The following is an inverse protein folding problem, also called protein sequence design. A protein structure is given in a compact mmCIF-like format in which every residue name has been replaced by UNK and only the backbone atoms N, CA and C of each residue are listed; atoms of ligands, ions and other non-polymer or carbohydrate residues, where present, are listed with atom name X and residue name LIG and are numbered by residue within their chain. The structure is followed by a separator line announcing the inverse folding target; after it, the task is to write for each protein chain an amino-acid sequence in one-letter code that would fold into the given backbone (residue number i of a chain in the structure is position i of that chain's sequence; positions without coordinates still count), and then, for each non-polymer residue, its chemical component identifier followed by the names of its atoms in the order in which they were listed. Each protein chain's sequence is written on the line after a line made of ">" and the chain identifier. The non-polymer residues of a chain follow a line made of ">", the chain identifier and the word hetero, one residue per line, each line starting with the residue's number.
data_IF_119981884950
#
_entry.id   IF_119981884950
#
_cell.length_a   1.000
_cell.length_b   1.000
_cell.length_c   1.000
_cell.angle_alpha   90.00
_cell.angle_beta   90.00
_cell.angle_gamma   90.00
#
_symmetry.space_group_name_H-M   'P 1'
#
loop_
_entity.id
_entity.type
_entity.pdbx_description
1 polymer ?
#
# COMPACT_ATOMS: atom_id res chain seq x y z
N UNK A 1 -0.83 16.23 85.31
CA UNK A 1 -0.62 18.01 85.16
C UNK A 1 0.56 17.37 83.89
N UNK A 2 0.70 18.16 82.65
CA UNK A 2 1.55 18.65 82.12
C UNK A 2 3.00 17.60 82.39
N UNK A 3 3.76 17.37 81.31
CA UNK A 3 3.87 17.39 79.88
C UNK A 3 5.73 16.97 79.46
N UNK A 4 6.23 17.05 78.59
CA UNK A 4 7.50 17.09 77.50
C UNK A 4 8.24 16.27 77.42
N UNK A 5 8.05 15.80 75.85
CA UNK A 5 9.42 15.62 75.19
C UNK A 5 10.51 14.53 75.18
N UNK A 6 10.66 13.43 74.25
CA UNK A 6 11.78 13.31 73.21
C UNK A 6 11.61 12.25 71.90
N UNK A 7 12.03 12.82 71.23
CA UNK A 7 12.44 12.37 69.67
C UNK A 7 12.89 11.14 70.00
N UNK A 8 13.07 10.30 68.45
CA UNK A 8 13.47 9.48 67.93
C UNK A 8 12.83 9.05 66.07
N UNK A 9 13.56 9.27 65.77
CA UNK A 9 13.21 9.23 63.86
C UNK A 9 13.60 7.71 63.64
N UNK A 10 12.66 7.04 62.76
CA UNK A 10 13.09 5.82 61.56
C UNK A 10 12.48 7.30 59.99
N UNK A 11 12.87 7.41 58.98
CA UNK A 11 12.86 8.12 58.13
C UNK A 11 12.17 6.67 57.23
N UNK A 12 11.00 7.35 56.88
CA UNK A 12 10.50 7.11 55.40
C UNK A 12 10.17 8.36 54.50
N UNK A 13 10.83 8.72 53.43
CA UNK A 13 10.44 9.81 52.52
C UNK A 13 9.48 9.00 51.76
N UNK A 14 7.86 9.45 51.59
CA UNK A 14 7.31 9.45 50.77
C UNK A 14 7.67 10.94 50.40
N UNK A 15 8.01 10.18 48.20
CA UNK A 15 8.27 10.23 47.28
C UNK A 15 6.62 11.04 46.63
N UNK A 16 6.70 12.09 45.75
CA UNK A 16 5.37 12.37 45.00
C UNK A 16 5.76 11.45 43.91
N UNK A 17 4.46 10.89 44.23
CA UNK A 17 3.85 10.04 43.09
C UNK A 17 4.04 10.93 41.63
N UNK A 18 5.03 10.85 40.64
CA UNK A 18 4.60 11.41 39.38
C UNK A 18 3.69 10.15 38.58
N UNK A 19 2.53 10.71 38.80
CA UNK A 19 1.42 10.14 38.07
C UNK A 19 2.04 10.45 36.67
N UNK A 20 2.68 9.44 35.71
CA UNK A 20 3.37 9.61 34.57
C UNK A 20 1.79 10.03 33.64
N UNK A 21 1.30 10.73 32.93
CA UNK A 21 0.28 10.85 32.19
C UNK A 21 0.19 10.04 30.84
N UNK A 22 -1.31 9.81 31.34
CA UNK A 22 -1.54 8.23 30.68
C UNK A 22 -2.36 8.38 29.30
N UNK A 23 -0.95 8.43 28.08
CA UNK A 23 -0.89 9.00 26.61
C UNK A 23 -2.44 8.31 26.37
N UNK A 24 -4.01 8.88 26.17
CA UNK A 24 -4.86 8.34 25.20
C UNK A 24 -4.96 7.97 24.23
N UNK A 25 -4.56 6.59 23.72
CA UNK A 25 -4.37 6.09 22.71
C UNK A 25 -5.75 6.57 21.53
N UNK A 26 -4.85 7.65 20.44
CA UNK A 26 -5.82 8.42 19.69
C UNK A 26 -6.18 7.31 18.77
N UNK A 27 -7.64 7.83 18.71
CA UNK A 27 -8.55 6.89 17.95
C UNK A 27 -7.88 6.99 16.32
N UNK A 28 -7.50 5.65 15.94
CA UNK A 28 -6.81 5.60 14.13
C UNK A 28 -8.25 5.58 13.47
N UNK A 29 -7.96 6.75 12.17
CA UNK A 29 -8.99 6.91 11.40
C UNK A 29 -8.99 5.71 10.33
N UNK A 30 -10.43 4.53 9.99
CA UNK A 30 -10.11 3.71 9.31
C UNK A 30 -11.10 4.03 8.07
N UNK A 31 -10.35 3.89 7.02
CA UNK A 31 -11.53 4.49 5.16
C UNK A 31 -10.94 3.56 4.21
N UNK A 32 -11.72 2.97 3.56
CA UNK A 32 -11.47 2.27 2.32
C UNK A 32 -11.34 3.88 1.52
N UNK A 33 -10.42 3.33 0.49
CA UNK A 33 -10.73 4.08 -0.98
C UNK A 33 -11.23 3.82 -1.80
N UNK A 34 -11.51 2.56 -1.74
CA UNK A 34 -12.81 2.60 -2.72
C UNK A 34 -14.52 2.19 -2.77
N UNK A 35 -14.56 3.23 -1.68
CA UNK A 35 -16.15 3.99 -1.13
C UNK A 35 -17.02 3.08 -1.34
N UNK A 36 -18.16 3.46 -1.65
CA UNK A 36 -19.53 2.41 -2.24
C UNK A 36 -19.70 1.57 -3.56
N UNK A 37 -18.17 1.79 -4.33
CA UNK A 37 -18.04 1.12 -5.11
C UNK A 37 -18.14 -0.43 -5.68
N UNK A 38 -19.49 -0.95 -5.48
CA UNK A 38 -19.61 -2.54 -5.99
C UNK A 38 -19.61 -2.56 -7.20
N UNK A 39 -18.83 -3.66 -8.60
CA UNK A 39 -19.28 -3.41 -9.69
C UNK A 39 -19.84 -5.07 -9.40
N UNK A 40 -21.29 -4.52 -9.18
CA UNK A 40 -22.75 -5.26 -8.98
C UNK A 40 -23.07 -6.68 -9.99
N UNK A 41 -21.72 -7.28 -10.91
CA UNK A 41 -22.23 -8.36 -11.52
C UNK A 41 -21.15 -9.55 -11.50
N UNK A 42 -19.70 -9.22 -10.97
CA UNK A 42 -18.59 -10.33 -10.95
C UNK A 42 -18.55 -11.26 -9.71
N UNK A 43 -19.27 -12.27 -9.50
CA UNK A 43 -19.09 -13.24 -8.27
C UNK A 43 -17.99 -13.87 -8.77
N UNK A 44 -16.65 -13.48 -7.72
CA UNK A 44 -15.76 -14.33 -7.91
C UNK A 44 -16.06 -15.79 -8.11
N UNK A 45 -15.26 -16.04 -8.90
CA UNK A 45 -15.53 -18.44 -8.60
C UNK A 45 -14.29 -18.50 -8.41
N UNK A 46 -14.51 -19.70 -7.67
CA UNK A 46 -13.15 -20.65 -7.06
C UNK A 46 -12.47 -21.18 -8.30
N UNK A 47 -11.77 -20.82 -8.65
CA UNK A 47 -10.54 -21.22 -9.62
C UNK A 47 -9.70 -22.45 -9.04
N UNK A 48 -8.80 -22.99 -9.69
CA UNK A 48 -8.32 -24.44 -9.35
C UNK A 48 -6.77 -23.45 -9.13
N UNK A 49 -6.19 -24.00 -8.67
CA UNK A 49 -4.80 -23.65 -7.88
C UNK A 49 -3.52 -23.78 -8.75
N UNK A 50 -2.97 -22.43 -8.73
CA UNK A 50 -1.60 -22.53 -9.94
C UNK A 50 -0.81 -23.82 -9.26
N UNK A 51 -0.12 -24.36 -9.93
CA UNK A 51 0.67 -25.24 -10.17
C UNK A 51 1.71 -24.85 -10.54
N UNK A 52 3.01 -24.39 -9.92
CA UNK A 52 4.54 -23.90 -10.72
C UNK A 52 5.18 -25.28 -11.14
N UNK A 53 4.61 -26.73 -10.89
CA UNK A 53 5.48 -27.68 -11.51
C UNK A 53 4.88 -28.20 -13.15
N UNK A 54 3.74 -27.22 -13.13
CA UNK A 54 3.17 -27.75 -14.74
C UNK A 54 3.94 -26.78 -15.90
N UNK A 55 4.11 -27.27 -16.79
CA UNK A 55 4.31 -25.95 -17.64
C UNK A 55 3.50 -25.05 -17.53
N UNK A 56 4.50 -23.58 -17.73
CA UNK A 56 3.59 -22.14 -17.62
C UNK A 56 2.47 -21.95 -18.93
N UNK A 57 3.00 -22.70 -19.91
CA UNK A 57 2.06 -22.84 -21.24
C UNK A 57 0.61 -23.11 -20.74
N UNK A 58 0.52 -24.63 -19.89
CA UNK A 58 -0.46 -24.87 -19.66
C UNK A 58 -1.29 -24.28 -18.75
N UNK A 59 -0.69 -23.20 -17.68
CA UNK A 59 -1.07 -22.59 -16.45
C UNK A 59 -1.45 -21.24 -16.81
N UNK A 60 -0.74 -20.48 -17.93
CA UNK A 60 -0.97 -18.69 -18.40
C UNK A 60 -2.37 -18.53 -18.48
N UNK A 61 -3.35 -19.52 -18.96
CA UNK A 61 -4.82 -19.14 -19.48
C UNK A 61 -5.40 -18.97 -17.79
N UNK A 62 -5.36 -19.96 -17.02
CA UNK A 62 -5.41 -19.96 -15.49
C UNK A 62 -5.20 -18.60 -14.66
N UNK A 63 -3.92 -18.40 -15.01
CA UNK A 63 -3.26 -17.23 -14.57
C UNK A 63 -3.55 -15.66 -15.11
N UNK A 64 -4.24 -16.00 -16.10
CA UNK A 64 -4.90 -14.86 -16.81
C UNK A 64 -6.04 -14.26 -15.89
N UNK A 65 -6.40 -15.39 -15.86
CA UNK A 65 -8.26 -15.67 -15.38
C UNK A 65 -8.34 -15.00 -14.28
N UNK A 66 -7.20 -15.48 -12.98
CA UNK A 66 -7.11 -15.24 -11.80
C UNK A 66 -7.08 -13.88 -11.83
N UNK A 67 -5.77 -13.06 -12.23
CA UNK A 67 -5.38 -11.56 -12.25
C UNK A 67 -7.06 -10.71 -12.93
N UNK A 68 -7.73 -11.53 -13.60
CA UNK A 68 -8.84 -10.33 -13.87
C UNK A 68 -10.14 -10.55 -13.18
N UNK A 69 -10.16 -11.73 -12.36
CA UNK A 69 -11.13 -11.66 -11.25
C UNK A 69 -10.68 -10.74 -9.48
N UNK A 70 -9.31 -10.61 -9.76
CA UNK A 70 -8.98 -9.72 -8.87
C UNK A 70 -9.22 -8.29 -9.32
N UNK A 71 -9.57 -7.80 -10.13
CA UNK A 71 -9.95 -6.33 -10.84
C UNK A 71 -11.13 -6.57 -10.56
N UNK A 72 -12.27 -7.29 -9.48
CA UNK A 72 -13.48 -7.08 -9.34
C UNK A 72 -13.19 -6.43 -7.63
N UNK A 73 -13.95 -5.41 -7.45
CA UNK A 73 -13.69 -4.69 -6.44
C UNK A 73 -14.79 -4.73 -5.02
N UNK A 74 -14.63 -4.54 -3.73
CA UNK A 74 -15.40 -4.76 -2.59
C UNK A 74 -15.26 -3.49 -2.09
N UNK A 75 -16.73 -3.34 -1.33
CA UNK A 75 -16.44 -2.10 -0.21
C UNK A 75 -15.79 -2.79 0.98
N UNK A 76 -15.22 -1.99 1.45
CA UNK A 76 -14.62 -2.30 2.95
C UNK A 76 -14.75 -1.73 4.21
N UNK A 77 -15.53 -0.27 3.69
CA UNK A 77 -16.27 0.41 4.39
C UNK A 77 -17.28 -0.40 5.34
N UNK A 78 -17.76 -1.32 4.66
CA UNK A 78 -19.04 -2.23 5.09
C UNK A 78 -18.10 -3.86 5.61
N UNK A 79 -17.67 -3.94 7.11
CA UNK A 79 -17.07 -5.56 7.07
C UNK A 79 -17.53 -6.56 6.95
N UNK A 80 -19.13 -6.37 6.66
CA UNK A 80 -20.20 -7.57 7.06
C UNK A 80 -20.57 -7.76 5.86
N UNK A 81 -20.49 -6.96 4.61
CA UNK A 81 -21.06 -7.18 3.11
C UNK A 81 -19.44 -8.09 2.53
N UNK A 82 -20.32 -8.72 1.75
CA UNK A 82 -19.41 -9.65 0.64
C UNK A 82 -17.63 -10.73 1.16
N UNK A 83 -18.51 -10.65 2.44
CA UNK A 83 -17.11 -11.44 3.46
C UNK A 83 -16.29 -12.79 2.58
N UNK A 84 -17.51 -13.42 2.09
CA UNK A 84 -16.84 -14.72 1.07
C UNK A 84 -16.28 -14.28 -0.29
N UNK A 85 -16.30 -12.93 -0.83
CA UNK A 85 -15.90 -12.53 -1.99
C UNK A 85 -14.58 -12.00 -1.65
N UNK A 86 -14.35 -10.98 -0.97
CA UNK A 86 -13.18 -10.59 0.27
C UNK A 86 -12.12 -11.41 0.30
N UNK A 87 -12.47 -12.77 0.99
CA UNK A 87 -11.90 -13.04 1.68
C UNK A 87 -11.12 -14.26 0.77
N UNK A 88 -12.13 -14.89 -0.91
CA UNK A 88 -11.77 -15.48 -2.34
C UNK A 88 -10.58 -14.59 -3.15
N UNK A 89 -11.17 -13.06 -3.35
CA UNK A 89 -9.89 -12.47 -3.67
C UNK A 89 -8.66 -12.33 -2.87
N UNK A 90 -8.85 -12.06 -1.64
CA UNK A 90 -7.72 -12.33 -1.08
C UNK A 90 -6.42 -13.72 -1.39
N UNK A 91 -7.35 -14.71 -1.18
CA UNK A 91 -7.05 -16.33 -1.38
C UNK A 91 -5.90 -16.40 -2.78
N UNK A 92 -7.19 -15.91 -3.58
CA UNK A 92 -6.46 -15.17 -5.58
C UNK A 92 -5.36 -14.96 -5.71
N UNK A 93 -4.91 -13.47 -4.94
CA UNK A 93 -4.13 -12.32 -4.63
C UNK A 93 -2.68 -13.37 -4.35
N UNK A 94 -3.01 -13.36 -3.45
CA UNK A 94 -2.28 -14.64 -2.57
C UNK A 94 -1.39 -15.53 -3.51
N UNK A 95 -2.56 -16.55 -4.29
CA UNK A 95 -1.84 -17.41 -4.99
C UNK A 95 -1.20 -16.95 -6.50
N UNK A 96 -1.42 -15.90 -6.82
CA UNK A 96 -0.87 -15.13 -7.79
C UNK A 96 0.60 -14.40 -7.28
N UNK A 97 0.58 -13.90 -6.26
CA UNK A 97 2.28 -13.62 -5.32
C UNK A 97 2.81 -14.91 -5.65
N UNK A 98 2.59 -15.87 -4.67
CA UNK A 98 3.04 -17.24 -4.72
C UNK A 98 3.47 -17.75 -6.44
N UNK A 99 2.97 -17.80 -6.93
CA UNK A 99 3.13 -18.54 -8.14
C UNK A 99 4.50 -17.67 -8.59
N UNK A 100 3.75 -16.32 -8.62
CA UNK A 100 5.22 -15.28 -9.70
C UNK A 100 6.49 -15.80 -8.80
N UNK A 101 6.76 -16.01 -7.73
CA UNK A 101 7.96 -15.89 -6.66
C UNK A 101 8.53 -17.60 -7.30
N UNK A 102 7.52 -18.43 -7.85
CA UNK A 102 8.40 -19.51 -7.95
C UNK A 102 8.90 -19.75 -9.27
N UNK A 103 7.90 -19.31 -10.67
CA UNK A 103 8.27 -19.19 -12.00
C UNK A 103 9.20 -18.76 -12.12
N UNK A 104 10.11 -19.01 -12.90
CA UNK A 104 11.22 -18.85 -13.70
C UNK A 104 10.98 -18.35 -15.16
N UNK A 105 10.58 -18.93 -16.07
CA UNK A 105 9.88 -18.32 -17.49
C UNK A 105 9.60 -17.06 -17.52
N UNK A 106 9.71 -16.93 -19.01
CA UNK A 106 9.72 -15.57 -19.34
C UNK A 106 8.00 -15.42 -19.40
N UNK A 107 7.82 -14.06 -18.74
CA UNK A 107 6.39 -13.82 -18.96
C UNK A 107 5.81 -13.15 -20.14
N UNK A 108 4.53 -13.93 -20.87
CA UNK A 108 3.77 -13.10 -22.11
C UNK A 108 3.94 -11.59 -22.28
N UNK A 109 3.41 -11.30 -23.04
CA UNK A 109 3.13 -9.85 -23.39
C UNK A 109 1.51 -9.55 -22.76
N UNK A 110 0.69 -10.49 -22.91
CA UNK A 110 -0.85 -10.67 -22.14
C UNK A 110 -0.84 -10.56 -20.39
N UNK A 111 0.43 -11.46 -20.30
CA UNK A 111 0.74 -11.28 -18.51
C UNK A 111 0.97 -9.76 -17.88
N UNK A 112 1.68 -9.34 -18.71
CA UNK A 112 2.31 -8.08 -18.47
C UNK A 112 1.35 -7.16 -18.12
N UNK A 113 0.30 -7.12 -19.87
CA UNK A 113 -1.13 -6.37 -19.59
C UNK A 113 -1.92 -6.69 -18.50
N UNK A 114 -1.76 -8.05 -18.08
CA UNK A 114 -3.38 -8.35 -16.93
C UNK A 114 -2.88 -7.99 -15.44
N UNK A 115 -1.22 -7.87 -15.92
CA UNK A 115 -0.42 -7.70 -13.66
C UNK A 115 -0.86 -6.14 -13.95
N UNK A 116 -0.33 -4.95 -15.02
CA UNK A 116 -0.48 -3.85 -14.88
C UNK A 116 -2.16 -3.22 -14.81
N UNK A 117 -3.07 -4.30 -15.38
CA UNK A 117 -4.22 -3.54 -15.47
C UNK A 117 -5.09 -4.05 -14.45
N UNK A 118 -4.73 -5.02 -13.49
CA UNK A 118 -5.12 -5.46 -11.80
C UNK A 118 -4.36 -4.24 -11.41
N UNK A 119 -3.34 -4.16 -11.02
CA UNK A 119 -2.54 -2.94 -10.53
C UNK A 119 -3.35 -1.46 -10.33
N UNK A 120 -3.63 -0.91 -11.98
CA UNK A 120 -4.66 0.35 -12.22
C UNK A 120 -5.46 -0.42 -11.29
N UNK A 121 -6.11 -1.15 -11.15
CA UNK A 121 -7.83 -1.09 -11.11
C UNK A 121 -7.76 -1.43 -9.78
N UNK A 122 -6.55 -1.58 -8.66
CA UNK A 122 -7.01 -1.89 -7.31
C UNK A 122 -5.83 -0.64 -6.46
N UNK A 123 -5.03 0.44 -7.64
CA UNK A 123 -4.73 1.76 -6.78
C UNK A 123 -4.96 3.08 -7.17
N UNK A 124 -5.63 3.07 -8.69
CA UNK A 124 -5.59 4.24 -8.76
C UNK A 124 -7.31 5.15 -8.99
N UNK A 125 -7.46 4.95 -7.83
CA UNK A 125 -8.35 5.81 -6.94
C UNK A 125 -7.62 6.88 -6.07
N UNK A 126 -9.25 7.88 -6.02
CA UNK A 126 -9.21 9.08 -5.39
C UNK A 126 -9.00 8.47 -3.84
N UNK A 127 -8.22 9.44 -3.14
CA UNK A 127 -7.40 9.34 -2.09
C UNK A 127 -8.47 9.56 -1.14
N UNK A 128 -9.03 8.67 0.03
CA UNK A 128 -10.09 9.09 1.11
C UNK A 128 -9.50 10.40 1.51
N UNK A 129 -10.58 11.76 1.38
CA UNK A 129 -10.49 12.97 2.44
C UNK A 129 -10.41 12.37 3.99
N UNK A 130 -9.61 12.28 4.78
CA UNK A 130 -9.81 12.09 5.95
C UNK A 130 -9.37 13.88 6.64
N UNK A 131 -10.45 14.60 8.05
CA UNK A 131 -10.06 15.91 8.51
C UNK A 131 -8.88 15.14 9.40
N UNK A 132 -7.87 15.55 9.65
CA UNK A 132 -6.52 16.10 10.29
C UNK A 132 -6.33 17.10 10.83
N UNK A 133 -5.95 17.23 11.77
CA UNK A 133 -5.59 18.68 12.35
C UNK A 133 -4.09 19.03 11.86
N UNK A 134 -3.25 20.10 11.66
CA UNK A 134 -1.95 20.53 11.39
C UNK A 134 -0.46 19.18 12.63
N UNK A 135 -1.51 19.21 13.35
CA UNK A 135 -0.07 18.39 14.70
C UNK A 135 -0.67 17.06 14.40
N UNK A 136 -1.82 16.74 13.66
CA UNK A 136 -2.14 15.13 13.92
C UNK A 136 -1.53 14.90 12.02
N UNK A 137 -1.30 15.59 11.07
CA UNK A 137 -0.76 15.19 10.06
C UNK A 137 0.47 14.66 10.65
N UNK A 138 1.31 15.56 11.20
CA UNK A 138 2.98 15.14 11.79
C UNK A 138 3.35 13.67 11.89
N UNK A 139 2.12 13.10 12.93
CA UNK A 139 2.14 12.09 13.30
C UNK A 139 1.30 10.68 12.51
N UNK A 140 2.53 10.19 11.72
CA UNK A 140 2.87 8.76 11.08
C UNK A 140 1.72 8.02 11.93
N UNK A 141 0.72 7.28 11.20
CA UNK A 141 0.30 5.76 11.69
C UNK A 141 -1.56 6.14 12.44
N UNK A 142 -1.70 7.69 12.30
CA UNK A 142 -3.11 7.86 13.02
C UNK A 142 -4.03 7.22 11.50
N UNK A 143 -3.81 7.06 10.39
CA UNK A 143 -4.53 6.43 9.51
C UNK A 143 -4.54 5.02 8.71
N UNK A 144 -5.40 4.71 8.61
CA UNK A 144 -4.85 3.28 7.89
C UNK A 144 -5.92 2.96 7.16
N UNK A 145 -5.77 2.36 6.00
CA UNK A 145 -6.72 2.02 5.26
C UNK A 145 -7.16 0.76 5.23
N UNK A 146 -8.62 0.48 5.56
CA UNK A 146 -9.27 -0.84 5.56
C UNK A 146 -9.27 -1.87 4.45
N UNK A 147 -8.89 -1.46 3.58
CA UNK A 147 -8.72 -2.92 2.49
C UNK A 147 -7.00 -3.12 2.25
N UNK A 148 -6.28 -3.13 3.01
CA UNK A 148 -5.00 -2.92 3.65
C UNK A 148 -4.25 -4.44 2.91
N UNK A 149 -5.14 -5.24 3.86
CA UNK A 149 -4.99 -7.22 3.77
C UNK A 149 -4.72 -7.18 1.86
N UNK A 150 -5.77 -6.55 1.09
CA UNK A 150 -5.45 -6.69 0.09
C UNK A 150 -4.55 -5.76 -0.84
N UNK A 151 -4.83 -4.34 -0.83
CA UNK A 151 -3.38 -3.87 -1.30
C UNK A 151 -1.95 -4.56 -1.03
N UNK A 152 -1.91 -4.55 0.09
CA UNK A 152 -0.63 -5.19 0.46
C UNK A 152 -0.26 -6.08 -0.66
N UNK A 153 -0.98 -7.16 -0.99
CA UNK A 153 -0.90 -8.34 -1.46
C UNK A 153 -0.57 -7.32 -3.58
N UNK A 154 -1.02 -6.79 -3.82
CA UNK A 154 -1.50 -5.94 -5.25
C UNK A 154 0.10 -5.24 -5.44
N UNK A 155 0.58 -4.32 -3.94
CA UNK A 155 1.28 -3.52 -4.35
C UNK A 155 2.98 -5.01 -4.24
N UNK A 156 2.69 -6.10 -3.66
CA UNK A 156 3.61 -7.20 -3.49
C UNK A 156 3.67 -7.75 -5.22
N UNK A 157 2.61 -7.97 -5.44
CA UNK A 157 2.38 -8.98 -6.72
C UNK A 157 3.22 -7.88 -7.68
N UNK A 158 3.01 -6.44 -7.88
CA UNK A 158 3.53 -5.74 -8.73
C UNK A 158 5.01 -5.48 -8.27
N UNK A 159 5.89 -5.19 -7.30
CA UNK A 159 6.79 -5.50 -6.70
C UNK A 159 7.67 -6.61 -7.09
N UNK A 160 7.27 -8.23 -7.32
CA UNK A 160 7.90 -9.10 -7.32
C UNK A 160 7.74 -9.27 -9.10
N UNK A 161 6.63 -8.57 -9.70
CA UNK A 161 6.74 -8.68 -11.26
C UNK A 161 7.69 -8.14 -11.54
N UNK A 162 7.94 -6.39 -11.01
CA UNK A 162 9.07 -5.94 -11.78
C UNK A 162 10.33 -6.21 -11.49
N UNK A 163 10.71 -7.46 -10.48
CA UNK A 163 11.57 -8.32 -10.71
C UNK A 163 12.05 -9.14 -10.71
N UNK A 164 10.80 -10.03 -11.17
CA UNK A 164 11.00 -11.07 -11.57
C UNK A 164 12.08 -11.41 -12.48
N UNK A 165 12.75 -12.28 -13.24
CA UNK A 165 13.99 -12.54 -13.95
C UNK A 165 13.22 -13.06 -15.29
N UNK A 166 11.85 -13.49 -15.48
CA UNK A 166 11.14 -13.57 -16.75
C UNK A 166 10.74 -12.25 -17.06
N UNK A 167 10.77 -11.43 -16.54
CA UNK A 167 10.48 -9.52 -16.93
C UNK A 167 10.79 -9.36 -18.21
N UNK A 168 10.09 -8.84 -18.80
CA UNK A 168 10.48 -7.99 -20.36
C UNK A 168 10.17 -6.51 -20.73
N UNK A 169 10.95 -5.61 -20.13
CA UNK A 169 10.59 -4.45 -20.27
C UNK A 169 10.12 -3.23 -21.32
N UNK A 170 10.41 -4.04 -22.65
CA UNK A 170 9.51 -3.69 -24.19
C UNK A 170 8.06 -4.20 -24.13
N UNK A 171 7.56 -5.21 -23.24
CA UNK A 171 5.98 -5.29 -23.16
C UNK A 171 5.29 -4.56 -22.09
N UNK A 172 6.12 -3.73 -21.59
CA UNK A 172 5.55 -3.14 -20.19
C UNK A 172 5.80 -1.52 -20.79
N UNK A 173 6.42 -1.04 -21.41
CA UNK A 173 7.15 0.58 -21.79
C UNK A 173 5.88 1.24 -22.19
N UNK A 174 4.97 0.59 -23.11
CA UNK A 174 3.86 1.31 -23.39
C UNK A 174 2.56 1.80 -22.33
N UNK A 175 2.42 0.41 -21.16
CA UNK A 175 1.85 0.35 -20.21
C UNK A 175 1.93 1.63 -18.85
N UNK A 176 3.20 1.52 -18.35
CA UNK A 176 3.63 2.53 -17.70
C UNK A 176 4.66 3.82 -17.96
N UNK A 177 3.15 4.52 -18.79
CA UNK A 177 3.60 5.95 -19.70
C UNK A 177 3.39 6.85 -18.40
N UNK A 178 3.48 7.87 -18.67
CA UNK A 178 3.38 9.26 -18.02
C UNK A 178 2.41 9.54 -17.02
N UNK A 179 0.88 8.73 -17.47
CA UNK A 179 0.16 9.00 -16.67
C UNK A 179 -0.18 8.00 -15.73
N UNK A 180 0.24 7.05 -16.10
CA UNK A 180 0.57 5.75 -14.65
C UNK A 180 1.24 6.26 -13.86
N UNK A 181 2.76 6.66 -13.93
CA UNK A 181 3.49 7.52 -13.31
C UNK A 181 2.93 8.36 -12.26
N UNK A 182 2.32 9.49 -12.74
CA UNK A 182 1.70 10.27 -12.06
C UNK A 182 0.52 10.32 -11.31
N UNK A 183 -0.47 9.00 -11.63
CA UNK A 183 -0.90 8.25 -10.87
C UNK A 183 -0.40 7.48 -10.17
N UNK A 184 0.50 7.28 -10.00
CA UNK A 184 2.01 6.50 -8.79
C UNK A 184 1.93 7.92 -7.67
N UNK A 185 2.54 8.68 -8.66
CA UNK A 185 2.83 9.79 -7.27
C UNK A 185 1.74 10.50 -6.81
N UNK A 186 0.80 10.65 -7.06
CA UNK A 186 -0.67 11.03 -6.59
C UNK A 186 -0.45 9.93 -4.92
N UNK A 187 -0.16 8.59 -5.13
CA UNK A 187 -0.66 7.84 -4.23
C UNK A 187 0.34 8.31 -3.29
N UNK A 188 1.57 8.47 -3.09
CA UNK A 188 2.92 9.28 -1.99
C UNK A 188 2.26 10.21 -1.17
N UNK A 189 0.43 11.02 -1.39
CA UNK A 189 0.34 11.71 -0.77
C UNK A 189 -1.07 10.74 0.27
N UNK A 190 -0.51 9.33 0.28
CA UNK A 190 -1.87 9.07 1.14
C UNK A 190 -1.15 9.26 2.60
N UNK A 191 -2.63 8.92 3.72
CA UNK A 191 -2.37 9.47 5.00
C UNK A 191 -1.70 8.15 5.51
N UNK A 192 -1.47 6.74 4.58
CA UNK A 192 -1.47 5.61 5.41
C UNK A 192 0.06 5.54 5.17
N UNK A 193 1.12 5.78 5.99
CA UNK A 193 2.62 5.24 5.65
C UNK A 193 2.89 3.85 5.30
N UNK A 194 1.93 2.89 5.51
CA UNK A 194 2.34 1.48 4.73
C UNK A 194 2.65 1.86 3.16
N UNK A 195 1.40 2.53 2.83
CA UNK A 195 1.15 2.51 1.22
C UNK A 195 2.33 3.79 0.64
N UNK A 196 2.55 4.32 1.33
CA UNK A 196 3.79 5.71 0.55
C UNK A 196 5.56 5.01 0.40
N UNK A 197 5.58 3.72 2.04
CA UNK A 197 6.47 3.01 1.54
C UNK A 197 6.61 1.97 0.44
N UNK A 198 5.29 1.41 0.02
CA UNK A 198 5.38 0.27 -0.80
C UNK A 198 5.30 0.65 -2.07
N UNK A 199 4.13 2.07 -2.45
CA UNK A 199 4.49 3.28 -4.24
C UNK A 199 5.80 3.80 -4.24
N UNK A 200 6.95 3.97 -2.88
CA UNK A 200 8.48 3.97 -3.07
C UNK A 200 8.77 2.98 -3.17
N UNK A 201 8.88 1.78 -2.78
CA UNK A 201 9.14 0.38 -3.99
C UNK A 201 9.44 0.34 -5.16
N UNK A 202 8.09 0.81 -5.52
CA UNK A 202 7.46 0.56 -6.43
C UNK A 202 7.86 1.40 -7.99
N UNK A 203 8.04 2.95 -7.38
CA UNK A 203 8.52 4.26 -8.37
C UNK A 203 10.06 3.70 -8.41
N UNK A 204 11.10 3.40 -7.36
CA UNK A 204 12.07 2.78 -7.24
C UNK A 204 12.95 1.51 -8.67
N UNK A 205 11.55 0.74 -8.64
CA UNK A 205 11.58 -0.41 -8.81
C UNK A 205 11.37 -0.27 -10.72
N UNK A 206 10.56 0.60 -10.98
CA UNK A 206 10.29 1.66 -12.10
C UNK A 206 11.64 1.82 -12.79
N UNK A 207 11.91 2.88 -11.72
CA UNK A 207 13.24 3.82 -12.12
C UNK A 207 14.47 2.80 -12.36
N UNK A 208 14.23 1.65 -12.08
CA UNK A 208 15.62 0.65 -12.17
C UNK A 208 15.32 -0.06 -13.96
N UNK A 209 14.00 0.01 -13.95
CA UNK A 209 13.76 -1.05 -15.08
C UNK A 209 13.47 -0.25 -16.05
N UNK A 210 13.26 0.67 -16.08
CA UNK A 210 12.92 1.75 -17.27
C UNK A 210 13.69 3.20 -17.20
N UNK A 211 14.56 3.28 -18.58
CA UNK A 211 15.40 4.32 -18.68
C UNK A 211 15.11 5.45 -19.49
N UNK A 212 13.88 5.24 -20.14
CA UNK A 212 12.92 6.64 -20.84
C UNK A 212 12.42 7.04 -19.79
N UNK A 213 11.80 6.42 -18.52
CA UNK A 213 11.05 7.05 -17.58
C UNK A 213 11.99 8.05 -16.43
N UNK A 214 13.19 7.53 -16.68
CA UNK A 214 13.78 8.34 -15.33
C UNK A 214 13.89 9.36 -15.83
N UNK A 215 13.84 10.67 -16.36
CA UNK A 215 14.08 11.73 -16.60
C UNK A 215 12.71 12.53 -16.21
N UNK A 216 11.78 11.76 -16.53
CA UNK A 216 10.70 11.74 -16.22
C UNK A 216 10.26 12.17 -14.50
N UNK A 217 10.41 10.54 -13.89
CA UNK A 217 10.69 10.45 -12.40
C UNK A 217 11.63 11.66 -11.80
N UNK A 218 12.27 11.97 -12.39
CA UNK A 218 13.27 13.28 -11.69
C UNK A 218 12.73 14.39 -11.71
N UNK A 219 12.19 14.93 -12.83
CA UNK A 219 11.43 16.16 -13.17
C UNK A 219 10.33 15.84 -12.26
N UNK A 220 9.80 14.85 -12.08
CA UNK A 220 8.58 14.85 -11.30
C UNK A 220 8.89 15.42 -9.88
N UNK A 221 10.04 14.70 -9.28
CA UNK A 221 10.12 14.61 -7.80
C UNK A 221 10.63 16.35 -7.33
N UNK A 222 11.42 16.68 -8.46
CA UNK A 222 11.71 18.37 -8.36
C UNK A 222 10.58 18.92 -8.05
N UNK A 223 10.16 18.94 -9.00
CA UNK A 223 8.19 19.63 -8.92
C UNK A 223 7.89 19.84 -7.82
N UNK A 224 7.35 18.18 -7.28
CA UNK A 224 6.99 17.86 -5.88
C UNK A 224 7.70 19.03 -5.29
N UNK A 225 9.02 18.87 -4.67
CA UNK A 225 10.10 19.48 -3.80
C UNK A 225 9.96 20.72 -4.04
N UNK A 226 9.89 21.32 -5.18
CA UNK A 226 9.76 23.01 -5.57
C UNK A 226 8.62 23.72 -4.98
N UNK A 227 7.07 22.67 -5.61
CA UNK A 227 5.64 22.90 -4.99
C UNK A 227 5.88 23.19 -3.71
N UNK A 228 6.83 22.18 -3.32
CA UNK A 228 6.68 22.34 -1.24
C UNK A 228 6.72 23.19 -0.89
N UNK A 229 8.11 23.50 -1.34
CA UNK A 229 9.20 24.71 -0.14
C UNK A 229 8.39 25.92 -0.83
N UNK A 230 7.60 26.26 -2.51
CA UNK A 230 7.80 27.67 -2.93
C UNK A 230 6.13 28.07 -2.40
N UNK A 231 5.26 26.78 -2.67
CA UNK A 231 3.83 27.13 -3.10
C UNK A 231 3.11 26.49 -1.61
N UNK A 232 3.84 25.63 -0.41
CA UNK A 232 3.01 25.30 0.34
C UNK A 232 2.29 24.13 0.02
N UNK A 233 2.38 22.93 -0.78
CA UNK A 233 1.72 22.33 -1.16
C UNK A 233 2.32 21.05 -0.26
N UNK A 234 1.45 21.03 0.67
CA UNK A 234 1.87 19.94 1.91
C UNK A 234 1.72 18.55 1.06
N UNK A 235 2.61 17.28 1.14
CA UNK A 235 2.44 16.06 0.18
C UNK A 235 3.16 15.31 1.51
N UNK A 236 2.41 14.22 1.55
CA UNK A 236 2.74 13.01 3.14
C UNK A 236 4.14 12.56 2.55
N UNK A 237 4.44 12.22 1.22
CA UNK A 237 5.16 11.08 0.75
C UNK A 237 6.92 12.22 0.67
N UNK A 238 7.21 13.39 1.05
CA UNK A 238 8.58 13.87 1.12
C UNK A 238 9.03 13.40 1.50
N UNK A 239 9.52 12.43 2.73
CA UNK A 239 10.29 11.83 3.27
C UNK A 239 10.59 9.83 2.56
N UNK A 240 10.03 9.72 1.88
CA UNK A 240 10.26 8.61 1.07
C UNK A 240 10.36 9.18 -0.43
N UNK A 241 10.46 10.39 -1.03
CA UNK A 241 11.21 10.48 -2.16
C UNK A 241 12.45 11.00 -1.90
N UNK A 242 12.77 12.09 -0.82
CA UNK A 242 14.04 12.09 0.05
C UNK A 242 14.98 10.71 -0.51
N UNK A 243 14.73 9.58 -0.42
CA UNK A 243 14.92 8.48 -0.31
C UNK A 243 15.34 7.89 -1.56
N UNK A 244 14.72 8.02 -2.56
CA UNK A 244 14.97 7.76 -4.25
C UNK A 244 15.98 8.59 -4.56
N UNK A 245 16.53 9.52 -4.50
CA UNK A 245 17.50 10.82 -5.27
C UNK A 245 18.58 10.37 -4.34
#
# INVERSE_FOLDING_TARGET
>A
MIGIASSGNFYRSSLPETRSPIKRKKKVSCKSRYGKMTNLNDQLEQLEKLDPNKPFKDQETLFIQKLRQCCVLYDFDNPDADVEGKQLKYMILRDIMDYLIQIRDTLSAAIHQEIIGMVSCNLFYSLPSVELTEDERKEDGLVEDVAWPHLTLVYQVFHIFLYHSGFVPINAQYLINKRYLTQLFHLLSSEDKRERVAVRKILVAIYNQFSDVQQFIRKEICYIFLSFIYEGRYCNGIPQLLQMM
#
